data_IF_086333248119
#
_entry.id   IF_086333248119
#
_cell.length_a   1.000
_cell.length_b   1.000
_cell.length_c   1.000
_cell.angle_alpha   90.00
_cell.angle_beta   90.00
_cell.angle_gamma   90.00
#
_symmetry.space_group_name_H-M   'P 1'
#
loop_
_entity.id
_entity.type
_entity.pdbx_description
1 polymer ?
#
# COMPACT_ATOMS: atom_id res chain seq x y z
N UNK A 1 14.67 9.00 -14.22
CA UNK A 1 15.75 8.75 -14.07
C UNK A 1 16.36 9.83 -12.90
N UNK A 2 15.95 11.15 -13.38
CA UNK A 2 16.28 12.15 -12.16
C UNK A 2 16.12 12.60 -10.58
N UNK A 3 14.50 11.39 -10.93
CA UNK A 3 14.10 11.39 -9.18
C UNK A 3 13.98 10.17 -8.24
N UNK A 4 14.83 8.83 -9.03
CA UNK A 4 15.30 7.98 -8.33
C UNK A 4 16.36 8.26 -7.45
N UNK A 5 17.06 8.44 -7.41
CA UNK A 5 18.40 9.09 -6.61
C UNK A 5 18.03 9.42 -5.37
N UNK A 6 16.83 10.32 -5.82
CA UNK A 6 16.54 11.49 -4.14
C UNK A 6 15.26 10.64 -3.84
N UNK A 7 14.54 10.05 -4.43
CA UNK A 7 13.70 8.32 -3.79
C UNK A 7 14.41 7.68 -2.91
N UNK A 8 15.26 7.33 -3.62
CA UNK A 8 16.66 6.50 -2.75
C UNK A 8 16.86 7.11 -1.89
N UNK A 9 17.42 7.71 -1.26
CA UNK A 9 18.02 8.81 -0.26
C UNK A 9 17.23 8.80 0.60
N UNK A 10 15.94 9.26 0.58
CA UNK A 10 14.79 9.25 1.34
C UNK A 10 14.65 8.18 2.03
N UNK A 11 14.13 7.18 1.13
CA UNK A 11 14.15 5.93 1.79
C UNK A 11 14.93 5.20 2.52
N UNK A 12 16.08 5.24 2.24
CA UNK A 12 17.76 5.24 2.78
C UNK A 12 17.17 5.40 4.51
N UNK A 13 17.14 6.96 4.22
CA UNK A 13 17.26 7.68 5.44
C UNK A 13 15.82 7.35 6.24
N UNK A 14 14.76 6.96 5.84
CA UNK A 14 13.75 6.66 6.45
C UNK A 14 14.29 4.96 7.58
N UNK A 15 14.70 4.19 6.10
CA UNK A 15 15.20 2.98 7.27
C UNK A 15 16.11 3.50 8.45
N UNK A 16 17.33 3.70 7.93
CA UNK A 16 17.94 4.71 9.28
C UNK A 16 17.43 5.02 10.26
N UNK A 17 17.10 6.45 10.17
CA UNK A 17 16.28 6.97 11.21
C UNK A 17 15.58 5.67 12.10
N UNK A 18 14.50 5.42 11.69
CA UNK A 18 13.64 4.42 12.21
C UNK A 18 14.13 2.96 12.81
N UNK A 19 15.21 2.59 12.15
CA UNK A 19 16.09 1.65 12.78
C UNK A 19 16.65 1.98 14.01
N UNK A 20 17.47 3.48 13.64
CA UNK A 20 17.87 3.99 14.95
C UNK A 20 16.99 3.98 15.82
N UNK A 21 15.27 4.74 15.97
CA UNK A 21 14.90 5.34 16.92
C UNK A 21 13.92 4.04 17.84
N UNK A 22 13.53 2.73 17.10
CA UNK A 22 12.98 1.97 17.77
C UNK A 22 13.64 0.34 17.50
N UNK A 23 15.02 0.55 17.22
CA UNK A 23 16.14 -0.64 17.08
C UNK A 23 15.53 -1.72 16.25
N UNK A 24 16.16 -2.83 15.58
CA UNK A 24 15.80 -3.50 14.89
C UNK A 24 15.38 -4.64 15.01
N UNK A 25 13.73 -4.92 15.10
CA UNK A 25 12.54 -6.08 15.10
C UNK A 25 12.58 -6.46 13.81
N UNK A 26 13.58 -7.47 14.02
CA UNK A 26 13.16 -8.48 12.59
C UNK A 26 11.51 -8.94 12.85
N UNK A 27 10.82 -9.00 11.69
CA UNK A 27 10.07 -9.91 12.15
C UNK A 27 10.64 -11.29 11.52
N UNK A 28 11.44 -11.44 10.98
CA UNK A 28 12.20 -13.24 11.15
C UNK A 28 12.74 -13.51 12.07
N UNK A 29 12.83 -12.73 13.38
CA UNK A 29 13.30 -13.22 14.75
C UNK A 29 12.06 -13.84 15.45
N UNK A 30 11.44 -14.62 14.65
CA UNK A 30 10.37 -15.67 15.65
C UNK A 30 9.79 -15.82 16.96
N UNK A 31 9.53 -14.19 17.37
CA UNK A 31 8.79 -13.86 18.65
C UNK A 31 7.58 -13.34 18.50
N UNK A 32 6.56 -13.80 18.05
CA UNK A 32 5.26 -12.89 17.84
C UNK A 32 4.88 -11.98 18.91
N UNK A 33 4.36 -11.00 18.68
CA UNK A 33 4.57 -9.90 19.45
C UNK A 33 3.45 -10.26 20.98
N UNK A 34 3.13 -11.88 20.89
CA UNK A 34 2.11 -12.16 21.81
C UNK A 34 2.95 -12.55 23.06
N UNK A 35 4.22 -12.69 22.93
CA UNK A 35 5.51 -13.33 23.78
C UNK A 35 5.45 -11.96 25.09
N UNK A 36 5.31 -10.60 24.74
CA UNK A 36 5.95 -9.89 25.62
C UNK A 36 4.56 -8.97 26.57
N UNK A 37 3.20 -9.40 26.11
CA UNK A 37 2.83 -8.83 27.42
C UNK A 37 1.00 -10.18 27.27
N UNK A 38 2.16 -11.33 27.73
CA UNK A 38 0.38 -12.10 28.22
C UNK A 38 1.44 -13.50 27.96
N UNK A 39 2.15 -14.10 29.36
CA UNK A 39 1.46 -15.29 30.42
C UNK A 39 2.46 -14.55 31.65
N UNK A 40 1.71 -15.29 32.69
CA UNK A 40 1.79 -14.45 34.38
C UNK A 40 3.60 -15.71 34.91
N UNK A 41 4.01 -14.85 35.54
CA UNK A 41 5.43 -14.84 36.41
C UNK A 41 5.43 -17.04 36.52
N UNK A 42 5.54 -17.54 36.00
CA UNK A 42 6.54 -18.97 36.38
C UNK A 42 7.41 -19.46 35.69
N UNK A 43 8.54 -19.45 35.87
CA UNK A 43 9.99 -20.12 35.56
C UNK A 43 9.55 -21.51 34.48
N UNK A 44 9.44 -21.64 32.97
CA UNK A 44 8.95 -22.38 32.55
C UNK A 44 10.50 -23.36 32.67
N UNK A 45 10.89 -24.57 32.55
CA UNK A 45 11.88 -25.02 32.45
C UNK A 45 12.81 -25.13 31.68
N UNK A 46 13.86 -25.15 31.87
CA UNK A 46 14.79 -25.02 30.23
C UNK A 46 14.56 -25.87 29.06
N UNK A 47 14.10 -27.71 29.76
CA UNK A 47 13.65 -28.59 29.22
C UNK A 47 12.41 -28.39 27.93
N UNK A 48 11.38 -27.86 28.73
CA UNK A 48 9.90 -26.83 28.39
C UNK A 48 9.82 -26.31 27.26
N UNK A 49 11.06 -25.12 27.49
CA UNK A 49 11.49 -23.56 26.55
C UNK A 49 12.30 -24.49 25.00
N UNK A 50 12.58 -25.56 25.75
CA UNK A 50 13.41 -26.39 24.32
C UNK A 50 12.54 -27.16 23.51
N UNK A 51 11.49 -27.47 24.10
CA UNK A 51 10.40 -28.52 23.98
C UNK A 51 9.58 -27.78 23.11
N UNK A 52 9.31 -26.59 23.22
CA UNK A 52 8.13 -25.29 23.08
C UNK A 52 8.72 -24.81 21.55
N UNK A 53 10.66 -24.67 21.89
CA UNK A 53 10.65 -24.09 20.04
C UNK A 53 11.30 -25.15 19.45
N UNK A 54 10.98 -26.28 19.83
CA UNK A 54 11.45 -27.16 19.13
C UNK A 54 10.21 -27.86 17.97
N UNK A 55 9.07 -27.35 18.71
CA UNK A 55 7.99 -27.75 18.06
C UNK A 55 7.41 -27.14 17.60
N UNK A 56 7.94 -25.44 17.45
CA UNK A 56 7.20 -24.35 16.90
C UNK A 56 8.34 -24.31 15.89
N UNK A 57 9.17 -24.44 15.85
CA UNK A 57 10.59 -24.79 14.60
C UNK A 57 9.92 -25.60 13.30
N UNK A 58 9.13 -25.26 12.44
CA UNK A 58 9.02 -25.71 11.44
C UNK A 58 8.28 -26.97 11.39
N UNK A 59 6.89 -26.20 11.35
CA UNK A 59 5.55 -27.42 11.43
C UNK A 59 5.01 -27.78 9.76
N UNK A 60 5.56 -26.76 9.01
CA UNK A 60 5.08 -26.64 7.90
C UNK A 60 5.90 -26.98 6.70
N UNK A 61 5.59 -28.40 5.90
CA UNK A 61 6.34 -29.16 5.32
C UNK A 61 6.95 -27.81 3.86
N UNK A 62 8.41 -28.32 3.68
CA UNK A 62 9.05 -27.73 2.33
C UNK A 62 8.26 -26.95 1.35
N UNK A 63 7.73 -28.60 1.19
CA UNK A 63 6.73 -28.25 -0.10
C UNK A 63 5.15 -27.35 0.12
N UNK A 64 4.89 -26.72 1.00
CA UNK A 64 4.40 -26.05 1.20
C UNK A 64 4.55 -24.30 1.31
N UNK A 65 6.13 -24.34 1.21
CA UNK A 65 6.66 -23.31 0.73
C UNK A 65 6.11 -22.66 -0.75
N UNK A 66 5.78 -23.69 -1.52
CA UNK A 66 5.54 -23.18 -2.88
C UNK A 66 4.53 -22.98 -3.14
N UNK A 67 3.49 -22.82 -2.31
CA UNK A 67 1.95 -21.98 -1.97
C UNK A 67 2.02 -20.83 -3.55
N UNK A 68 2.71 -20.26 -3.01
CA UNK A 68 3.01 -18.74 -3.66
C UNK A 68 3.22 -18.87 -4.88
N UNK A 69 3.67 -19.83 -5.48
CA UNK A 69 4.46 -19.95 -6.19
C UNK A 69 3.56 -20.33 -7.28
N UNK A 70 2.12 -21.42 -7.21
CA UNK A 70 1.72 -21.86 -7.35
C UNK A 70 0.29 -21.06 -7.97
N UNK A 71 0.17 -20.09 -7.60
CA UNK A 71 -1.12 -19.75 -8.58
C UNK A 71 -0.31 -18.29 -9.43
N UNK A 72 1.11 -18.10 -9.58
CA UNK A 72 2.16 -17.49 -10.03
C UNK A 72 1.76 -17.96 -11.54
N UNK A 73 2.32 -19.26 -11.08
CA UNK A 73 2.27 -20.27 -12.45
C UNK A 73 1.34 -20.67 -13.33
N UNK A 74 0.20 -21.18 -12.80
CA UNK A 74 -1.12 -20.97 -13.13
C UNK A 74 -1.78 -19.71 -13.67
N UNK A 75 -1.41 -18.72 -13.38
CA UNK A 75 -1.80 -17.48 -14.03
C UNK A 75 -0.87 -16.72 -15.19
N UNK A 76 0.32 -16.73 -14.97
CA UNK A 76 1.33 -16.48 -15.81
C UNK A 76 1.77 -17.00 -17.10
N UNK A 77 1.97 -18.73 -16.38
CA UNK A 77 2.66 -19.65 -17.13
C UNK A 77 1.46 -20.17 -17.96
N UNK A 78 0.40 -19.99 -17.69
CA UNK A 78 -1.26 -21.34 -18.49
C UNK A 78 -2.02 -20.16 -18.71
N UNK A 79 -1.94 -19.03 -18.34
CA UNK A 79 -2.92 -18.24 -18.61
C UNK A 79 -4.30 -18.23 -18.20
N UNK A 80 -4.43 -18.66 -17.19
CA UNK A 80 -5.31 -19.11 -16.66
C UNK A 80 -6.12 -17.86 -15.08
N UNK A 81 -7.43 -17.70 -15.42
CA UNK A 81 -7.73 -16.56 -14.86
C UNK A 81 -7.54 -16.68 -13.35
N UNK A 82 -7.25 -15.17 -12.94
CA UNK A 82 -6.25 -15.27 -11.80
C UNK A 82 -7.24 -15.46 -10.30
N UNK A 83 -8.74 -15.44 -10.45
CA UNK A 83 -8.99 -16.31 -9.46
C UNK A 83 -9.46 -17.76 -9.63
N UNK A 84 -9.43 -18.46 -10.17
CA UNK A 84 -9.16 -20.15 -10.54
C UNK A 84 -7.62 -20.33 -9.75
N UNK A 85 -6.80 -19.74 -10.27
CA UNK A 85 -5.17 -19.43 -9.92
C UNK A 85 -5.10 -19.14 -8.79
N UNK A 86 -5.79 -18.38 -7.94
CA UNK A 86 -5.62 -17.75 -6.58
C UNK A 86 -6.27 -19.42 -5.18
N UNK A 87 -7.31 -19.36 -6.08
CA UNK A 87 -7.98 -20.82 -5.39
C UNK A 87 -7.12 -22.12 -5.33
N UNK A 88 -6.62 -22.48 -7.00
CA UNK A 88 -5.86 -23.54 -6.76
C UNK A 88 -4.69 -23.44 -5.77
N UNK A 89 -3.53 -22.27 -5.60
CA UNK A 89 -3.08 -21.82 -4.65
C UNK A 89 -2.99 -22.09 -3.29
N UNK A 90 -4.40 -21.32 -2.76
CA UNK A 90 -5.23 -21.89 -1.40
C UNK A 90 -5.91 -23.18 -1.34
N UNK A 91 -5.80 -24.35 -2.04
CA UNK A 91 -6.29 -25.86 -2.07
C UNK A 91 -5.23 -26.34 -1.70
N UNK A 92 -3.95 -25.93 -2.87
CA UNK A 92 -2.72 -26.36 -2.20
C UNK A 92 -1.96 -26.13 -0.72
N UNK A 93 -1.92 -25.09 -1.05
CA UNK A 93 -1.64 -24.89 0.68
C UNK A 93 -2.30 -25.51 2.17
N UNK A 94 -3.73 -25.61 1.95
CA UNK A 94 -4.78 -26.26 2.71
C UNK A 94 -4.22 -28.09 2.57
N UNK A 95 -4.20 -28.36 1.50
CA UNK A 95 -4.01 -29.97 0.97
C UNK A 95 -2.30 -30.19 1.89
N UNK A 96 -1.56 -29.23 1.50
CA UNK A 96 -0.06 -29.84 2.02
C UNK A 96 0.41 -29.56 3.75
N UNK A 97 -0.49 -28.44 4.30
CA UNK A 97 -0.41 -28.35 5.66
C UNK A 97 -1.30 -28.81 7.01
N UNK A 98 -2.31 -29.30 6.26
CA UNK A 98 -3.56 -29.69 6.69
C UNK A 98 -4.13 -31.13 6.85
N UNK A 99 -3.98 -31.96 8.03
CA UNK A 99 -4.57 -33.37 8.26
C UNK A 99 -5.95 -33.73 7.26
N UNK A 100 -5.82 -34.18 6.89
CA UNK A 100 -7.12 -35.10 6.46
C UNK A 100 -8.36 -34.42 7.24
N UNK A 101 -8.13 -35.34 8.46
CA UNK A 101 -9.33 -34.98 9.01
C UNK A 101 -10.15 -33.67 9.68
N UNK A 102 -9.13 -32.55 9.72
CA UNK A 102 -9.28 -31.19 10.00
C UNK A 102 -9.12 -30.69 8.73
N UNK A 103 -9.49 -30.85 7.50
CA UNK A 103 -9.47 -29.94 6.47
C UNK A 103 -10.86 -29.00 6.21
N UNK A 104 -11.92 -29.88 6.94
CA UNK A 104 -13.20 -28.73 6.83
C UNK A 104 -12.95 -27.59 8.11
N UNK A 105 -12.52 -27.82 9.05
CA UNK A 105 -12.95 -27.29 9.64
C UNK A 105 -11.56 -26.14 9.52
N UNK A 106 -10.29 -26.51 8.85
CA UNK A 106 -9.30 -25.27 8.75
C UNK A 106 -9.94 -24.61 7.68
N UNK A 107 -10.75 -25.46 6.66
CA UNK A 107 -11.16 -24.63 5.57
C UNK A 107 -12.19 -23.73 6.07
N UNK A 108 -13.07 -23.59 6.46
CA UNK A 108 -13.94 -22.43 7.34
C UNK A 108 -13.01 -21.53 7.91
N UNK A 109 -12.40 -22.06 8.63
CA UNK A 109 -11.62 -21.21 9.79
C UNK A 109 -10.70 -20.07 8.55
N UNK A 110 -9.95 -20.09 7.33
CA UNK A 110 -9.26 -19.93 6.82
C UNK A 110 -10.24 -18.98 5.52
N UNK A 111 -11.52 -19.48 5.32
CA UNK A 111 -12.49 -18.13 4.63
C UNK A 111 -12.93 -17.40 5.73
N UNK A 112 -13.31 -17.91 6.74
CA UNK A 112 -14.03 -16.61 7.86
C UNK A 112 -12.33 -15.56 7.93
N UNK A 113 -11.19 -15.99 8.18
CA UNK A 113 -10.14 -15.21 8.37
C UNK A 113 -10.39 -14.27 7.23
N UNK A 114 -10.06 -14.93 5.76
CA UNK A 114 -10.00 -14.38 4.63
C UNK A 114 -11.00 -13.57 4.43
N UNK A 115 -12.34 -13.41 4.91
CA UNK A 115 -13.34 -12.27 4.77
C UNK A 115 -13.03 -11.12 5.89
N UNK A 116 -12.59 -11.50 7.23
CA UNK A 116 -12.69 -10.58 7.89
C UNK A 116 -11.26 -9.68 7.91
N UNK A 117 -10.54 -10.25 6.77
CA UNK A 117 -9.04 -9.33 6.46
C UNK A 117 -9.20 -8.47 4.95
N UNK A 118 -10.36 -9.25 4.34
CA UNK A 118 -10.79 -8.43 2.88
C UNK A 118 -11.72 -7.67 2.96
N UNK A 119 -12.59 -7.80 4.32
CA UNK A 119 -14.19 -6.55 4.10
C UNK A 119 -13.64 -5.29 4.50
N UNK A 120 -12.49 -4.70 5.20
CA UNK A 120 -12.40 -3.41 5.31
C UNK A 120 -12.28 -2.60 4.22
N UNK A 121 -11.04 -3.76 2.96
CA UNK A 121 -10.83 -2.93 1.52
C UNK A 121 -11.87 -3.10 0.64
N UNK A 122 -12.64 -4.01 0.85
CA UNK A 122 -14.01 -3.90 -0.20
C UNK A 122 -14.76 -2.87 0.53
N UNK A 123 -15.19 -3.06 1.45
CA UNK A 123 -15.73 -1.79 2.16
C UNK A 123 -15.54 -0.27 1.49
N UNK A 124 -14.55 0.12 1.59
CA UNK A 124 -13.42 1.20 1.04
C UNK A 124 -13.33 1.56 -0.41
N UNK A 125 -13.38 0.42 -1.00
CA UNK A 125 -12.80 0.41 -2.51
C UNK A 125 -14.75 0.58 -3.00
N UNK A 126 -15.63 0.45 -2.36
CA UNK A 126 -16.97 0.43 -2.85
C UNK A 126 -17.61 2.02 -2.59
N UNK A 127 -17.08 2.26 -1.37
CA UNK A 127 -17.28 3.70 -0.97
C UNK A 127 -16.33 4.61 -2.18
N UNK A 128 -15.16 4.18 -2.19
CA UNK A 128 -14.91 5.33 -3.80
C UNK A 128 -15.17 5.11 -4.57
N UNK A 129 -15.61 4.06 -4.78
CA UNK A 129 -16.70 3.85 -6.24
C UNK A 129 -17.83 4.40 -6.36
N UNK A 130 -18.48 4.82 -5.29
CA UNK A 130 -19.60 5.62 -5.34
C UNK A 130 -19.28 6.83 -5.24
N UNK A 131 -18.48 7.40 -4.21
CA UNK A 131 -17.90 9.07 -4.83
C UNK A 131 -17.62 9.14 -6.57
N UNK A 132 -16.05 8.71 -6.77
CA UNK A 132 -16.23 7.99 -8.35
C UNK A 132 -17.61 8.39 -9.70
N UNK A 133 -18.39 7.72 -8.79
CA UNK A 133 -19.34 7.74 -9.49
C UNK A 133 -20.23 9.06 -9.83
N UNK A 134 -20.18 9.70 -8.37
CA UNK A 134 -20.86 10.81 -8.25
C UNK A 134 -20.18 12.03 -8.88
N UNK A 135 -18.87 12.36 -8.82
CA UNK A 135 -17.99 13.30 -8.90
C UNK A 135 -17.93 13.18 -11.10
N UNK A 136 -18.27 12.09 -11.67
CA UNK A 136 -18.22 11.96 -13.26
C UNK A 136 -19.40 12.60 -13.68
N UNK A 137 -20.45 13.06 -13.04
CA UNK A 137 -21.81 13.46 -13.17
C UNK A 137 -21.27 15.15 -14.16
N UNK A 138 -21.45 15.50 -15.04
CA UNK A 138 -21.81 16.24 -15.82
C UNK A 138 -21.67 17.94 -15.05
N UNK A 139 -22.74 17.51 -14.11
CA UNK A 139 -22.94 19.15 -13.37
C UNK A 139 -21.73 18.92 -12.47
N UNK A 140 -21.28 18.02 -11.93
CA UNK A 140 -19.91 18.54 -11.06
C UNK A 140 -18.57 18.41 -11.67
N UNK A 141 -18.49 18.22 -12.40
CA UNK A 141 -17.19 18.51 -13.81
C UNK A 141 -17.35 20.31 -14.02
N UNK A 142 -18.48 20.38 -14.47
CA UNK A 142 -18.98 21.98 -14.64
C UNK A 142 -18.35 22.74 -13.77
N UNK A 143 -19.32 22.81 -12.12
CA UNK A 143 -18.73 23.16 -10.96
C UNK A 143 -17.09 23.19 -10.62
N UNK A 144 -16.56 21.52 -10.90
CA UNK A 144 -15.01 22.44 -10.35
C UNK A 144 -14.24 23.18 -11.70
N UNK A 145 -14.33 23.34 -12.89
CA UNK A 145 -13.78 23.91 -13.61
C UNK A 145 -13.32 25.39 -12.98
N UNK A 146 -14.25 26.40 -12.80
CA UNK A 146 -13.46 27.53 -12.26
C UNK A 146 -12.85 27.64 -11.23
N UNK A 147 -13.26 26.39 -10.28
CA UNK A 147 -12.17 26.47 -8.99
C UNK A 147 -10.41 25.80 -9.31
N UNK A 148 -10.62 25.25 -10.34
CA UNK A 148 -9.31 24.62 -10.92
C UNK A 148 -8.44 26.00 -11.45
N UNK A 149 -9.10 26.82 -12.43
CA UNK A 149 -9.04 27.90 -13.17
C UNK A 149 -8.25 28.86 -12.33
N UNK A 150 -9.12 28.80 -10.64
CA UNK A 150 -8.47 30.36 -10.21
C UNK A 150 -7.57 29.85 -9.37
N UNK A 151 -7.28 28.38 -8.88
CA UNK A 151 -5.99 27.87 -7.91
C UNK A 151 -5.39 27.29 -8.93
N UNK A 152 -4.93 27.34 -10.05
CA UNK A 152 -3.65 27.01 -10.54
C UNK A 152 -2.76 28.03 -11.12
N UNK A 153 -1.56 28.34 -10.23
CA UNK A 153 -0.57 29.53 -10.50
C UNK A 153 0.03 29.65 -11.66
N UNK A 154 -0.14 30.65 -12.20
CA UNK A 154 1.14 30.36 -13.61
C UNK A 154 2.54 30.63 -13.29
N UNK A 155 3.19 30.58 -11.91
CA UNK A 155 4.37 30.88 -11.84
C UNK A 155 4.89 29.36 -10.83
N UNK A 156 6.25 29.34 -11.25
CA UNK A 156 6.62 28.02 -11.39
C UNK A 156 6.94 27.64 -9.85
N UNK A 157 7.17 28.55 -8.95
CA UNK A 157 7.91 28.65 -7.70
C UNK A 157 6.34 28.89 -6.71
N UNK A 158 5.09 29.06 -7.37
CA UNK A 158 3.94 29.20 -6.53
C UNK A 158 3.41 27.83 -6.63
N UNK A 159 3.80 26.89 -7.75
CA UNK A 159 2.90 26.00 -8.27
C UNK A 159 4.05 24.71 -7.71
N UNK A 160 4.99 24.50 -7.31
CA UNK A 160 5.97 23.93 -6.31
C UNK A 160 5.51 23.95 -4.80
N UNK A 161 5.22 25.26 -4.71
CA UNK A 161 4.56 25.41 -2.94
C UNK A 161 3.12 24.66 -2.96
N UNK A 162 2.04 25.18 -3.67
CA UNK A 162 1.22 25.08 -3.77
C UNK A 162 0.55 23.33 -3.87
N UNK A 163 1.31 22.79 -4.89
CA UNK A 163 1.38 21.50 -5.33
C UNK A 163 1.80 20.16 -3.99
N UNK A 164 3.30 21.10 -3.60
CA UNK A 164 3.59 20.23 -1.81
C UNK A 164 2.61 20.64 -0.43
N UNK A 165 2.07 21.67 -0.79
CA UNK A 165 1.72 21.86 0.90
C UNK A 165 0.03 20.89 0.21
N UNK A 166 -0.42 20.93 -0.98
CA UNK A 166 -1.35 19.66 -1.28
C UNK A 166 -1.57 18.05 -1.42
N UNK A 167 0.04 18.04 -1.28
CA UNK A 167 0.42 16.47 -1.52
C UNK A 167 -0.58 15.66 0.12
N UNK A 168 -0.48 15.99 0.72
CA UNK A 168 -1.40 15.11 1.96
C UNK A 168 -3.12 14.71 1.41
N UNK A 169 -3.15 15.68 0.70
CA UNK A 169 -4.80 15.90 0.43
C UNK A 169 -4.94 14.64 -1.35
N UNK A 170 -3.73 14.37 -1.67
CA UNK A 170 -3.89 13.22 -2.68
C UNK A 170 -3.97 12.38 -2.04
N UNK A 171 -3.79 11.73 -0.74
CA UNK A 171 -3.56 10.40 0.05
C UNK A 171 -5.26 9.88 -0.54
N UNK A 172 -6.34 11.35 0.65
CA UNK A 172 -7.61 10.60 -0.09
C UNK A 172 -7.86 10.51 -1.69
N UNK A 173 -9.07 10.29 -1.87
CA UNK A 173 -9.46 9.69 -3.78
C UNK A 173 -10.36 10.84 -4.14
N UNK A 174 -9.95 12.29 -3.53
CA UNK A 174 -10.47 13.22 -4.26
C UNK A 174 -10.10 13.95 -5.72
N UNK A 175 -9.79 15.53 -5.84
CA UNK A 175 -9.34 15.99 -6.88
C UNK A 175 -7.81 15.30 -7.20
N UNK A 176 -6.80 15.53 -6.76
CA UNK A 176 -5.46 15.61 -6.35
C UNK A 176 -5.01 13.86 -6.56
N UNK A 177 -5.84 13.15 -6.84
CA UNK A 177 -5.62 11.46 -6.46
C UNK A 177 -5.39 10.87 -8.13
N UNK A 178 -4.24 11.20 -8.68
CA UNK A 178 -3.92 10.16 -9.91
C UNK A 178 -4.94 8.88 -10.12
N UNK A 179 -5.48 7.99 -8.95
CA UNK A 179 -5.93 6.98 -9.56
C UNK A 179 -7.40 7.17 -8.79
N UNK A 180 -7.90 8.28 -9.48
CA UNK A 180 -9.40 8.62 -9.01
C UNK A 180 -9.70 9.99 -9.55
N UNK A 181 -10.37 10.78 -9.25
CA UNK A 181 -10.66 12.08 -10.16
C UNK A 181 -9.65 12.86 -10.78
N UNK A 182 -8.25 12.66 -10.23
CA UNK A 182 -7.28 13.66 -10.45
C UNK A 182 -6.73 12.93 -11.85
N UNK A 183 -6.91 11.93 -12.59
CA UNK A 183 -7.19 11.47 -13.67
C UNK A 183 -7.51 12.32 -14.56
N UNK A 184 -8.67 12.94 -14.58
CA UNK A 184 -10.28 13.94 -14.83
C UNK A 184 -9.46 15.34 -15.00
N UNK A 185 -8.87 15.76 -13.74
CA UNK A 185 -8.22 17.16 -13.59
C UNK A 185 -7.03 17.11 -14.42
N UNK A 186 -6.24 16.05 -14.41
CA UNK A 186 -5.23 15.79 -15.63
C UNK A 186 -5.21 16.10 -16.62
N UNK A 187 -6.59 15.86 -16.96
CA UNK A 187 -6.72 15.80 -18.61
C UNK A 187 -7.33 17.13 -18.99
N UNK A 188 -8.27 17.54 -18.21
CA UNK A 188 -8.98 19.21 -18.43
C UNK A 188 -7.69 20.35 -17.94
N UNK A 189 -6.95 19.84 -17.10
CA UNK A 189 -5.61 21.04 -17.41
C UNK A 189 -4.62 21.05 -18.76
N UNK A 190 -4.75 19.52 -19.14
CA UNK A 190 -4.11 19.70 -20.51
C UNK A 190 -4.73 20.42 -21.54
N UNK A 191 -5.84 19.99 -21.37
CA UNK A 191 -7.15 20.52 -22.72
C UNK A 191 -7.19 22.02 -22.68
N UNK A 192 -7.58 22.64 -21.07
CA UNK A 192 -7.26 24.04 -20.97
C UNK A 192 -6.04 25.07 -21.36
N UNK A 193 -5.08 24.15 -21.29
CA UNK A 193 -4.12 24.71 -21.88
C UNK A 193 -3.44 25.29 -20.85
N UNK A 194 -3.64 25.14 -19.89
CA UNK A 194 -3.24 25.47 -18.35
C UNK A 194 -1.54 25.22 -17.92
N UNK A 195 -1.15 24.02 -18.37
CA UNK A 195 0.24 23.70 -18.23
C UNK A 195 0.33 22.66 -19.40
N UNK A 196 1.07 22.49 -19.83
CA UNK A 196 1.80 21.66 -20.85
C UNK A 196 1.73 20.09 -20.54
N UNK A 197 1.30 19.47 -21.63
CA UNK A 197 1.02 17.55 -20.83
C UNK A 197 2.14 17.26 -19.76
N UNK A 198 3.77 17.66 -20.00
CA UNK A 198 4.76 16.77 -19.97
C UNK A 198 4.92 17.44 -18.05
N UNK A 199 4.48 18.49 -17.81
CA UNK A 199 4.42 19.12 -16.63
C UNK A 199 3.49 18.32 -15.53
N UNK A 200 1.97 18.10 -16.32
CA UNK A 200 1.19 17.48 -15.69
C UNK A 200 1.23 16.23 -15.37
N UNK A 201 2.11 14.97 -16.30
CA UNK A 201 2.95 14.01 -16.21
C UNK A 201 3.68 13.67 -14.95
N UNK A 202 4.59 15.42 -14.92
CA UNK A 202 5.49 15.01 -13.88
C UNK A 202 5.23 15.46 -12.15
N UNK A 203 4.02 15.96 -12.38
CA UNK A 203 2.69 16.16 -10.94
C UNK A 203 2.13 15.11 -11.02
N UNK A 204 1.65 14.30 -11.88
CA UNK A 204 1.12 13.00 -11.09
C UNK A 204 1.98 11.43 -10.89
N UNK A 205 3.18 12.08 -11.47
CA UNK A 205 4.25 10.86 -11.35
C UNK A 205 5.05 11.09 -10.02
N UNK A 206 4.86 12.28 -9.65
CA UNK A 206 5.37 12.59 -8.12
C UNK A 206 4.05 12.29 -7.20
N UNK A 207 3.08 12.62 -7.25
CA UNK A 207 1.84 11.90 -6.80
C UNK A 207 2.03 10.79 -6.28
N UNK A 208 2.13 9.78 -7.38
CA UNK A 208 1.69 8.27 -7.49
C UNK A 208 2.89 7.89 -6.43
N UNK A 209 4.29 8.76 -6.57
CA UNK A 209 4.93 7.94 -5.13
C UNK A 209 4.44 7.96 -4.02
N UNK A 210 3.72 9.08 -3.84
CA UNK A 210 2.87 9.04 -2.25
C UNK A 210 1.83 8.40 -2.19
N UNK A 211 1.10 7.91 -2.91
CA UNK A 211 0.68 6.93 -3.66
C UNK A 211 0.64 5.52 -3.06
N UNK A 212 1.92 5.36 -3.81
CA UNK A 212 2.47 3.83 -3.62
C UNK A 212 2.94 3.41 -2.35
N UNK A 213 3.18 4.53 -1.16
CA UNK A 213 4.33 4.36 -0.63
C UNK A 213 3.27 4.59 0.95
N UNK A 214 2.75 5.51 0.97
CA UNK A 214 1.80 6.22 1.79
C UNK A 214 0.21 5.90 1.98
N UNK A 215 -0.46 6.03 1.44
CA UNK A 215 -2.04 5.70 0.79
C UNK A 215 -2.71 4.50 1.76
N UNK A 216 -3.16 4.44 2.68
CA UNK A 216 -3.91 3.72 3.62
C UNK A 216 -4.83 2.87 3.11
N UNK A 217 -5.19 3.39 1.57
CA UNK A 217 -6.28 2.46 0.82
C UNK A 217 -5.09 1.89 -0.40
N UNK A 218 -3.84 1.29 -0.01
CA UNK A 218 -3.10 0.71 -0.89
C UNK A 218 -3.19 -0.46 -0.45
N UNK A 219 -3.81 -1.36 -1.56
CA UNK A 219 -3.34 -2.59 -1.22
C UNK A 219 -2.03 -3.47 -0.92
N UNK A 220 -0.86 -2.71 -1.09
CA UNK A 220 0.02 -3.12 -0.93
C UNK A 220 0.80 -2.42 0.45
N UNK A 221 0.23 -1.58 0.65
CA UNK A 221 0.27 -0.79 2.32
C UNK A 221 -0.52 -1.79 2.90
N UNK A 222 -1.58 -2.15 2.56
CA UNK A 222 -1.95 -2.72 4.00
C UNK A 222 -2.16 -3.83 4.10
N UNK A 223 -1.85 -4.66 3.10
CA UNK A 223 -0.70 -6.12 2.91
C UNK A 223 0.54 -5.93 3.81
N UNK A 224 1.06 -4.75 3.88
CA UNK A 224 2.28 -4.79 4.44
C UNK A 224 2.45 -4.68 5.62
N UNK A 225 1.05 -3.74 5.89
CA UNK A 225 0.51 -3.12 7.72
C UNK A 225 -0.21 -4.93 8.02
N UNK A 226 -0.92 -5.26 7.19
CA UNK A 226 -1.24 -6.04 8.35
C UNK A 226 -0.13 -7.18 8.38
N UNK A 227 1.32 -7.78 7.78
CA UNK A 227 1.93 -8.36 7.69
C UNK A 227 2.78 -7.82 9.25
N UNK A 228 3.04 -6.75 9.26
CA UNK A 228 3.43 -6.03 10.28
C UNK A 228 2.69 -5.85 11.90
N UNK A 229 1.30 -6.37 11.65
CA UNK A 229 0.55 -6.07 12.60
C UNK A 229 0.02 -5.12 13.01
N UNK A 230 0.49 -3.75 12.55
CA UNK A 230 0.18 -2.44 12.25
C UNK A 230 -0.93 -1.87 11.77
N UNK A 231 -2.00 -0.61 12.14
CA UNK A 231 -2.87 -0.42 11.16
C UNK A 231 -2.15 0.16 9.92
N UNK A 232 -2.74 0.46 8.65
CA UNK A 232 -2.11 0.63 7.45
C UNK A 232 -2.33 2.34 7.93
N UNK A 233 -3.11 3.24 8.60
CA UNK A 233 -2.93 4.50 9.25
C UNK A 233 -1.75 4.93 9.98
N UNK A 234 -1.17 3.79 10.78
CA UNK A 234 0.20 3.90 11.46
C UNK A 234 1.20 4.21 10.10
N UNK A 235 1.15 3.32 9.36
CA UNK A 235 2.16 3.02 7.99
C UNK A 235 2.16 4.50 7.01
N UNK A 236 1.13 5.33 6.84
CA UNK A 236 0.79 6.56 6.38
C UNK A 236 1.32 7.83 7.18
N UNK A 237 0.90 8.00 8.64
CA UNK A 237 1.68 8.35 9.07
C UNK A 237 3.12 8.41 10.18
N UNK A 238 3.92 7.71 9.18
CA UNK A 238 5.03 7.50 9.46
C UNK A 238 5.77 7.18 8.24
N UNK A 239 5.14 7.01 6.85
CA UNK A 239 6.30 7.20 5.73
C UNK A 239 5.62 8.60 5.05
N UNK A 240 4.47 9.31 5.73
CA UNK A 240 4.15 10.33 5.21
C UNK A 240 5.21 11.66 5.10
N UNK A 241 5.98 12.01 6.22
CA UNK A 241 6.81 13.08 6.31
C UNK A 241 8.41 12.90 4.87
N UNK A 242 8.53 11.39 5.01
CA UNK A 242 9.60 11.16 4.12
C UNK A 242 8.87 11.45 2.45
N UNK A 243 7.96 10.42 2.04
CA UNK A 243 7.88 10.57 0.36
C UNK A 243 6.81 12.05 0.54
N UNK A 244 6.70 13.12 1.32
CA UNK A 244 6.27 14.50 0.88
C UNK A 244 7.94 14.94 0.51
N UNK A 245 8.93 14.53 1.34
CA UNK A 245 9.78 15.11 0.87
C UNK A 245 10.26 14.92 -0.72
N UNK A 246 10.01 13.43 -0.77
CA UNK A 246 10.44 12.76 -2.03
C UNK A 246 9.06 13.61 -3.45
N UNK A 247 8.23 13.68 -2.34
CA UNK A 247 7.06 14.83 -3.43
C UNK A 247 7.66 16.19 -3.94
N UNK A 248 8.23 16.53 -3.18
CA UNK A 248 8.70 18.12 -3.27
C UNK A 248 9.38 17.88 -4.48
N UNK A 249 10.49 16.72 -4.33
CA UNK A 249 11.68 17.22 -5.05
C UNK A 249 11.46 16.61 -6.23
N UNK A 250 10.21 15.66 -6.23
CA UNK A 250 9.70 15.44 -7.82
C UNK A 250 8.79 16.63 -8.40
N UNK A 251 8.27 17.88 -7.86
CA UNK A 251 7.76 19.07 -8.05
C UNK A 251 9.00 19.61 -8.48
N UNK A 252 9.68 20.03 -7.89
CA UNK A 252 10.97 20.80 -8.31
C UNK A 252 11.40 19.98 -9.79
N UNK A 253 11.70 19.28 -9.48
CA UNK A 253 12.60 18.82 -11.28
C UNK A 253 11.19 18.98 -12.24
N UNK A 254 9.94 19.35 -11.47
CA UNK A 254 8.95 18.72 -13.62
C UNK A 254 9.31 20.61 -13.54
N UNK A 255 9.21 21.50 -12.14
CA UNK A 255 9.05 22.94 -12.56
C UNK A 255 10.49 23.61 -12.47
N UNK A 256 11.47 22.60 -12.77
CA UNK A 256 12.84 23.26 -13.45
C UNK A 256 13.13 22.82 -15.12
N UNK A 257 11.90 21.57 -15.40
CA UNK A 257 12.38 21.25 -16.47
C UNK A 257 11.29 21.17 -17.78
N UNK A 258 9.73 21.80 -17.16
CA UNK A 258 8.78 21.30 -18.18
C UNK A 258 7.76 23.04 -17.68
N UNK A 259 8.71 23.68 -17.04
CA UNK A 259 7.58 25.25 -16.54
C UNK A 259 8.64 26.44 -16.60
#
# INVERSE_FOLDING_TARGET
MRLFPFAAFFAVLFVLVETRRKGVEHAWSLASAGERTGDGDSPKSPGERRRSRARHMGDAPWYALLAPAVPLVLALGFELAIIPSMLAGVLWALATTTRPGQLNRRLLRTLYGGFETAAPPIALFIAIGILLAAVKLPGAVEALNPLVKAVAPDNPVVFVLVFTLLVPLCLYRGPLNVYGLGAGIAGVLIAAGIYPAVAVLGLTASYNQVFGVSDPTSTQTVWAAQYAGVGPQQVMLRTLPYVWCVALGGLIVTATTQL
#
